data_IF_378288255312
#
_entry.id   IF_378288255312
#
_cell.length_a   1.000
_cell.length_b   1.000
_cell.length_c   1.000
_cell.angle_alpha   90.00
_cell.angle_beta   90.00
_cell.angle_gamma   90.00
#
_symmetry.space_group_name_H-M   'P 1'
#
loop_
_entity.id
_entity.type
_entity.pdbx_description
1 polymer ?
#
# COMPACT_ATOMS: atom_id res chain seq x y z
N UNK A 1 3.79 13.85 -2.91
CA UNK A 1 3.04 13.73 -1.95
C UNK A 1 3.82 13.22 -0.35
N UNK A 2 4.30 14.02 0.59
CA UNK A 2 4.94 13.15 2.08
C UNK A 2 3.95 12.41 2.42
N UNK A 3 4.10 11.32 3.20
CA UNK A 3 3.55 10.24 3.76
C UNK A 3 2.39 9.40 3.28
N UNK A 4 2.35 9.47 1.76
CA UNK A 4 1.33 8.23 1.07
C UNK A 4 2.00 6.64 1.25
N UNK A 5 3.53 6.62 1.39
CA UNK A 5 4.32 5.40 1.79
C UNK A 5 4.19 5.05 3.23
N UNK A 6 4.25 6.18 3.84
CA UNK A 6 4.63 5.49 5.30
C UNK A 6 3.62 4.76 6.29
N UNK A 7 2.32 5.23 5.94
CA UNK A 7 0.74 4.77 5.95
C UNK A 7 0.79 3.27 5.85
N UNK A 8 1.62 3.02 4.19
CA UNK A 8 1.44 1.90 3.41
C UNK A 8 2.41 0.89 4.00
N UNK A 9 3.56 1.36 4.10
CA UNK A 9 5.08 0.34 5.20
C UNK A 9 4.45 0.42 6.55
N UNK A 10 4.48 0.90 7.13
CA UNK A 10 3.89 0.76 8.93
C UNK A 10 2.59 -0.36 9.04
N UNK A 11 1.36 -0.26 7.96
CA UNK A 11 1.18 -1.69 7.80
C UNK A 11 1.34 -2.56 7.49
N UNK A 12 2.16 -2.67 6.22
CA UNK A 12 2.97 -3.82 5.93
C UNK A 12 3.75 -4.57 7.19
N UNK A 13 4.73 -3.89 7.70
CA UNK A 13 4.95 -4.32 8.95
C UNK A 13 4.81 -5.14 9.84
N UNK A 14 3.59 -3.44 10.62
CA UNK A 14 3.16 -4.18 11.92
C UNK A 14 1.94 -5.33 11.94
N UNK A 15 1.48 -5.29 10.90
CA UNK A 15 -0.06 -6.10 10.62
C UNK A 15 0.57 -7.61 9.64
N UNK A 16 1.85 -7.33 8.57
CA UNK A 16 2.19 -8.55 7.62
C UNK A 16 3.36 -9.20 8.38
N UNK A 17 4.85 -8.41 8.44
CA UNK A 17 5.45 -9.06 9.23
C UNK A 17 5.70 -9.43 10.77
N UNK A 18 5.08 -8.93 11.42
CA UNK A 18 5.15 -8.75 13.07
C UNK A 18 4.42 -9.89 13.00
N UNK A 19 3.78 -10.53 12.96
CA UNK A 19 2.86 -11.85 13.00
C UNK A 19 4.06 -12.83 12.96
N UNK A 20 4.97 -13.05 11.87
CA UNK A 20 5.89 -13.98 11.43
C UNK A 20 7.12 -14.10 12.22
N UNK A 21 7.55 -15.04 12.80
CA UNK A 21 8.53 -15.42 14.04
C UNK A 21 9.95 -15.39 12.82
N UNK A 22 9.87 -16.13 12.01
CA UNK A 22 10.63 -16.30 10.56
C UNK A 22 11.37 -14.95 9.64
N UNK A 23 10.38 -13.63 9.75
CA UNK A 23 10.50 -12.63 9.21
C UNK A 23 9.77 -12.17 7.97
N UNK A 24 10.20 -11.48 7.25
CA UNK A 24 9.34 -11.52 5.68
C UNK A 24 10.66 -10.45 4.61
N UNK A 25 9.51 -10.50 3.61
CA UNK A 25 10.34 -8.99 2.93
C UNK A 25 9.44 -7.82 2.59
N UNK A 26 9.36 -6.95 2.67
CA UNK A 26 8.78 -6.01 1.86
C UNK A 26 9.52 -4.93 1.08
N UNK A 27 9.03 -5.14 0.08
CA UNK A 27 9.35 -4.69 -1.12
C UNK A 27 8.46 -3.09 -1.35
N UNK A 28 9.05 -2.34 -1.61
CA UNK A 28 8.61 -0.84 -2.42
C UNK A 28 8.76 -0.48 -3.62
N UNK A 29 8.31 -0.33 -4.61
CA UNK A 29 8.80 -0.40 -5.94
C UNK A 29 7.57 1.34 -6.78
N UNK A 30 8.44 1.53 -7.41
CA UNK A 30 7.68 2.54 -8.21
C UNK A 30 8.22 2.84 -9.89
N UNK A 31 7.14 2.59 -10.64
CA UNK A 31 6.95 2.88 -11.91
C UNK A 31 6.32 3.60 -12.72
N UNK A 32 6.56 4.25 -13.81
CA UNK A 32 5.96 5.00 -14.37
C UNK A 32 4.97 4.01 -15.67
N UNK A 33 4.18 4.24 -15.81
CA UNK A 33 3.15 3.94 -16.66
C UNK A 33 2.46 5.10 -17.79
N UNK A 34 2.90 5.63 -19.12
CA UNK A 34 2.40 6.50 -19.51
C UNK A 34 2.44 7.70 -18.39
N UNK A 35 1.90 8.08 -18.65
CA UNK A 35 1.59 9.20 -17.81
C UNK A 35 0.71 9.24 -16.26
N UNK A 36 0.55 7.98 -15.50
CA UNK A 36 0.80 7.14 -14.12
C UNK A 36 1.63 7.27 -14.02
N UNK A 37 2.01 7.00 -12.47
CA UNK A 37 3.06 6.83 -11.44
C UNK A 37 1.77 5.65 -10.65
N UNK A 38 2.77 4.56 -11.19
CA UNK A 38 2.39 3.21 -10.21
C UNK A 38 3.58 3.01 -8.65
N UNK A 39 2.57 2.84 -7.46
CA UNK A 39 3.48 3.06 -6.74
C UNK A 39 2.54 1.61 -5.79
N UNK A 40 3.72 0.48 -5.63
CA UNK A 40 3.59 -0.91 -4.94
C UNK A 40 4.43 -0.73 -3.80
N UNK A 41 3.45 -1.46 -2.52
CA UNK A 41 4.33 -1.70 -1.51
C UNK A 41 3.34 -3.45 -1.66
N UNK A 42 4.37 -4.23 -1.04
CA UNK A 42 4.24 -5.88 -1.20
C UNK A 42 5.00 -6.23 0.05
N UNK A 43 4.39 -6.89 0.74
CA UNK A 43 4.80 -7.97 1.76
C UNK A 43 4.61 -9.24 2.14
N UNK A 44 5.43 -10.30 2.17
CA UNK A 44 5.51 -11.46 2.23
C UNK A 44 4.98 -11.51 3.75
N UNK A 45 3.75 -11.22 4.41
CA UNK A 45 3.18 -11.44 5.34
C UNK A 45 1.93 -12.00 5.51
N UNK A 46 1.38 -12.18 6.59
CA UNK A 46 0.03 -13.15 7.29
C UNK A 46 -1.04 -12.56 6.05
N UNK A 47 -1.22 -11.62 4.83
CA UNK A 47 -1.93 -11.26 3.70
C UNK A 47 -3.11 -10.81 4.49
N UNK A 48 -3.97 -10.30 3.70
CA UNK A 48 -5.17 -9.49 3.58
C UNK A 48 -5.97 -9.71 5.04
N UNK A 49 -5.84 -11.47 5.47
CA UNK A 49 -6.76 -11.34 6.71
C UNK A 49 -6.38 -10.92 7.67
N UNK A 50 -4.73 -10.11 7.90
CA UNK A 50 -4.49 -9.25 8.94
C UNK A 50 -5.01 -8.23 9.05
N UNK A 51 -5.07 -8.15 7.94
CA UNK A 51 -4.94 -6.23 7.67
C UNK A 51 -6.42 -5.57 8.02
N UNK A 52 -7.50 -6.69 8.38
CA UNK A 52 -8.82 -6.43 8.40
C UNK A 52 -9.60 -5.26 10.30
N UNK A 53 -8.07 -5.44 10.84
CA UNK A 53 -8.21 -4.34 12.30
C UNK A 53 -8.57 -2.78 11.97
N UNK A 54 -8.83 -2.21 13.23
CA UNK A 54 -8.96 -0.77 13.32
C UNK A 54 -8.09 0.35 12.76
N UNK A 55 -6.78 -0.52 13.06
CA UNK A 55 -5.63 0.73 12.61
C UNK A 55 -5.22 0.78 11.58
N UNK A 56 -5.49 -0.06 10.77
CA UNK A 56 -5.16 -0.25 9.19
C UNK A 56 -6.44 0.92 8.41
N UNK A 57 -7.32 0.38 8.86
CA UNK A 57 -8.36 1.19 8.34
C UNK A 57 -8.16 2.84 8.52
N UNK A 58 -7.92 2.96 9.44
CA UNK A 58 -7.55 4.32 9.74
C UNK A 58 -6.43 5.23 8.89
N UNK A 59 -5.13 4.47 9.24
CA UNK A 59 -3.86 4.60 8.20
C UNK A 59 -4.34 4.76 6.35
N UNK A 60 -5.32 3.78 5.96
CA UNK A 60 -5.31 3.51 4.67
C UNK A 60 -6.32 4.64 4.29
N UNK A 61 -7.13 5.37 5.48
CA UNK A 61 -8.24 6.43 5.34
C UNK A 61 -7.40 7.41 4.70
N UNK A 62 -6.60 7.84 5.50
CA UNK A 62 -5.61 9.09 5.44
C UNK A 62 -4.98 9.09 4.64
N UNK A 63 -4.83 7.91 3.81
CA UNK A 63 -4.00 7.84 2.44
C UNK A 63 -4.91 8.37 1.24
N UNK A 64 -6.06 7.70 1.48
CA UNK A 64 -7.42 7.82 0.42
C UNK A 64 -7.67 9.45 0.74
N UNK A 65 -7.98 10.19 1.63
CA UNK A 65 -8.14 11.31 1.77
C UNK A 65 -7.56 12.63 0.97
N UNK A 66 -6.12 12.21 1.42
CA UNK A 66 -5.07 12.85 1.05
C UNK A 66 -4.77 12.66 -0.80
N UNK A 67 -4.71 11.38 -1.28
CA UNK A 67 -5.05 11.03 -2.45
C UNK A 67 -6.28 12.08 -3.22
N UNK A 68 -7.44 12.04 -3.12
CA UNK A 68 -8.48 12.90 -3.26
C UNK A 68 -8.15 14.28 -2.99
N UNK A 69 -7.52 14.46 -2.29
CA UNK A 69 -7.30 16.44 -1.62
C UNK A 69 -6.38 16.54 -2.77
N UNK A 70 -5.40 15.86 -3.45
CA UNK A 70 -4.47 16.06 -4.29
C UNK A 70 -4.23 16.19 -5.73
N UNK A 71 -5.49 15.10 -5.92
CA UNK A 71 -5.72 14.33 -7.36
C UNK A 71 -6.88 13.89 -7.55
N UNK A 72 -7.86 14.55 -6.84
CA UNK A 72 -9.80 13.73 -6.79
C UNK A 72 -9.32 12.53 -7.49
N UNK A 73 -10.61 12.19 -8.22
CA UNK A 73 -10.83 11.28 -8.69
C UNK A 73 -9.63 9.97 -9.76
N UNK A 74 -8.66 10.98 -10.10
CA UNK A 74 -7.82 10.39 -10.77
C UNK A 74 -6.47 9.77 -10.16
N UNK A 75 -6.77 9.52 -8.93
CA UNK A 75 -5.77 8.52 -8.16
C UNK A 75 -6.48 8.06 -7.30
N UNK A 76 -6.35 6.75 -6.95
CA UNK A 76 -6.79 5.17 -6.38
C UNK A 76 -5.46 4.69 -5.78
N UNK A 77 -6.14 4.06 -4.64
CA UNK A 77 -5.47 3.27 -3.70
C UNK A 77 -6.21 2.11 -3.61
N UNK A 78 -5.79 0.75 -3.93
CA UNK A 78 -6.12 -0.48 -3.98
C UNK A 78 -5.15 -1.57 -3.37
N UNK A 79 -5.74 -2.06 -2.35
CA UNK A 79 -5.13 -3.50 -1.50
C UNK A 79 -5.64 -4.79 -1.95
N UNK A 80 -4.70 -5.58 -2.17
CA UNK A 80 -5.32 -7.34 -2.74
C UNK A 80 -4.12 -7.85 -2.18
N UNK A 81 -4.26 -9.32 -2.24
CA UNK A 81 -3.60 -9.91 -1.77
C UNK A 81 -2.67 -10.16 -2.95
N UNK A 82 -0.97 -10.78 -2.31
CA UNK A 82 -0.26 -10.65 -3.36
C UNK A 82 -0.56 -12.22 -4.43
N UNK A 83 -0.47 -12.30 -5.47
CA UNK A 83 -1.03 -13.26 -6.50
C UNK A 83 0.53 -14.71 -6.18
N UNK A 84 1.31 -14.43 -5.42
CA UNK A 84 2.41 -15.06 -5.41
C UNK A 84 2.30 -16.33 -4.53
N UNK A 85 3.62 -17.77 -4.68
CA UNK A 85 3.26 -18.58 -3.57
C UNK A 85 4.11 -17.98 -2.21
N UNK A 86 4.42 -16.83 -1.85
CA UNK A 86 4.77 -16.59 -0.52
C UNK A 86 3.77 -15.86 0.21
N UNK A 87 2.34 -15.24 -0.76
CA UNK A 87 1.73 -14.83 0.61
C UNK A 87 1.79 -13.55 0.46
N UNK A 88 0.32 -12.89 1.55
CA UNK A 88 0.50 -11.67 2.11
C UNK A 88 -0.11 -10.38 0.76
N UNK A 89 0.76 -9.56 1.32
CA UNK A 89 -0.53 -7.94 0.87
C UNK A 89 0.45 -7.30 0.14
N UNK A 90 -0.37 -6.65 -1.41
CA UNK A 90 0.24 -5.96 -2.43
C UNK A 90 -0.71 -4.60 -1.95
N UNK A 91 -0.32 -3.64 -1.54
CA UNK A 91 -0.70 -1.95 -2.07
C UNK A 91 -0.65 -1.08 -2.94
N UNK A 92 -1.60 -1.14 -3.76
CA UNK A 92 -0.95 -0.04 -5.35
C UNK A 92 -2.16 1.25 -5.32
N UNK A 93 -0.77 2.03 -4.99
CA UNK A 93 -1.28 3.59 -5.56
C UNK A 93 -1.20 3.70 -6.96
N UNK A 94 -2.18 4.43 -7.01
CA UNK A 94 -1.97 4.88 -8.96
C UNK A 94 -2.27 6.33 -9.11
N UNK A 95 -1.95 7.00 -9.68
CA UNK A 95 -2.16 8.98 -9.34
C UNK A 95 -1.00 9.14 -10.43
N UNK A 96 -1.43 10.21 -10.89
CA UNK A 96 -1.10 11.41 -12.46
C UNK A 96 0.71 11.40 -12.13
N UNK A 97 1.51 10.94 -12.70
CA UNK A 97 2.87 11.68 -12.79
C UNK A 97 3.10 13.25 -12.75
N UNK A 98 2.41 13.43 -13.17
CA UNK A 98 2.49 15.11 -13.05
C UNK A 98 1.01 15.54 -12.37
N UNK A 99 1.04 16.18 -11.02
CA UNK A 99 0.23 16.98 -10.82
C UNK A 99 -0.78 17.80 -11.17
N UNK A 100 -2.19 17.95 -11.14
CA UNK A 100 -3.11 18.62 -11.59
C UNK A 100 -2.18 20.38 -11.55
#
# INVERSE_FOLDING_TARGET
>A
PPLLLQPLVENAIMHGLEPHVSGGRLIVSASREGEQLVLCVRDTGAGLSAAGSDGTRFGLMQVRERLATLYGDDATLELKPADDAQGGTLAVIRMPASPP
#
